data_IF_378141888516
#
_entry.id   IF_378141888516
#
_cell.length_a   1.000
_cell.length_b   1.000
_cell.length_c   1.000
_cell.angle_alpha   90.00
_cell.angle_beta   90.00
_cell.angle_gamma   90.00
#
_symmetry.space_group_name_H-M   'P 1'
#
loop_
_entity.id
_entity.type
_entity.pdbx_description
1 polymer ?
#
# COMPACT_ATOMS: atom_id res chain seq x y z
N UNK A 1 12.64 2.17 -19.79
CA UNK A 1 11.32 2.73 -19.82
C UNK A 1 10.57 2.81 -18.77
N UNK A 2 10.59 4.07 -18.16
CA UNK A 2 9.51 4.34 -17.44
C UNK A 2 7.51 4.15 -18.03
N UNK A 3 7.09 3.28 -18.14
CA UNK A 3 6.17 2.94 -18.20
C UNK A 3 4.88 4.27 -18.09
N UNK A 4 4.44 4.94 -18.91
CA UNK A 4 3.50 6.20 -18.42
C UNK A 4 2.53 5.18 -17.29
N UNK A 5 2.18 6.13 -16.30
CA UNK A 5 1.21 5.67 -15.46
C UNK A 5 -0.56 5.92 -16.04
N UNK A 6 -1.26 4.69 -16.04
CA UNK A 6 -2.13 5.03 -16.69
C UNK A 6 -3.50 6.75 -15.76
N UNK A 7 -2.89 6.61 -15.15
CA UNK A 7 -3.47 7.88 -14.21
C UNK A 7 -2.48 9.08 -13.99
N UNK A 8 -2.50 10.10 -14.10
CA UNK A 8 -1.46 11.55 -13.37
C UNK A 8 -1.66 11.40 -12.19
N UNK A 9 -0.70 11.96 -11.52
CA UNK A 9 -0.32 12.29 -10.11
C UNK A 9 -1.37 13.48 -9.67
N UNK A 10 -1.88 13.88 -10.30
CA UNK A 10 -3.28 14.57 -9.79
C UNK A 10 -4.34 14.05 -9.51
N UNK A 11 -4.60 12.72 -10.40
CA UNK A 11 -5.86 11.64 -10.05
C UNK A 11 -5.63 11.09 -9.35
N UNK A 12 -4.52 10.12 -8.96
CA UNK A 12 -4.09 9.34 -8.06
C UNK A 12 -4.04 10.32 -6.61
N UNK A 13 -4.12 11.24 -6.06
CA UNK A 13 -4.44 12.14 -5.56
C UNK A 13 -5.85 12.19 -5.02
N UNK A 14 -6.46 12.94 -6.26
CA UNK A 14 -8.27 12.94 -5.85
C UNK A 14 -8.42 11.42 -5.39
N UNK A 15 -7.93 10.56 -6.12
CA UNK A 15 -8.74 9.25 -5.85
C UNK A 15 -8.26 8.91 -4.01
N UNK A 16 -7.12 9.22 -3.55
CA UNK A 16 -6.67 9.27 -1.99
C UNK A 16 -7.14 9.53 -1.43
N UNK A 17 -7.65 11.46 -1.50
CA UNK A 17 -8.51 12.11 -0.56
C UNK A 17 -9.81 11.85 -0.65
N UNK A 18 -10.80 11.54 -1.58
CA UNK A 18 -12.10 10.81 -1.67
C UNK A 18 -11.68 9.76 -0.93
N UNK A 19 -11.14 8.18 -1.18
CA UNK A 19 -10.72 7.25 -0.04
C UNK A 19 -11.24 7.49 1.20
N UNK A 20 -10.00 8.47 1.52
CA UNK A 20 -9.93 8.75 2.83
C UNK A 20 -11.26 9.35 3.26
N UNK A 21 -12.00 10.15 2.77
CA UNK A 21 -13.58 10.54 3.36
C UNK A 21 -14.11 9.71 3.59
N UNK A 22 -14.16 9.00 2.56
CA UNK A 22 -15.18 8.34 2.92
C UNK A 22 -14.82 6.21 3.11
N UNK A 23 -13.54 7.04 4.16
CA UNK A 23 -13.35 5.38 5.40
C UNK A 23 -12.49 4.58 4.53
N UNK A 24 -12.24 4.45 2.96
CA UNK A 24 -12.00 3.33 2.21
C UNK A 24 -10.33 3.27 2.39
N UNK A 25 -9.59 2.01 2.31
CA UNK A 25 -8.32 2.30 2.02
C UNK A 25 -7.86 2.16 0.54
N UNK A 26 -7.56 3.27 -0.20
CA UNK A 26 -7.41 2.58 -1.62
C UNK A 26 -6.40 1.95 -2.36
N UNK A 27 -6.42 1.07 -3.68
CA UNK A 27 -5.84 0.43 -3.98
C UNK A 27 -5.47 0.74 -5.37
N UNK A 28 -4.52 0.80 -5.61
CA UNK A 28 -4.13 1.38 -7.30
C UNK A 28 -3.36 0.30 -7.99
N UNK A 29 -3.78 -0.05 -8.90
CA UNK A 29 -2.62 -0.95 -9.90
C UNK A 29 -1.88 -0.58 -10.67
N UNK A 30 -0.55 -0.72 -10.69
CA UNK A 30 0.54 0.06 -11.03
C UNK A 30 1.52 -1.29 -11.85
N UNK A 31 0.85 -1.37 -13.09
CA UNK A 31 1.15 -2.33 -13.83
C UNK A 31 0.71 -4.19 -12.98
N UNK A 32 1.93 -4.65 -13.30
CA UNK A 32 1.37 -6.13 -12.42
C UNK A 32 1.26 -6.03 -10.71
N UNK A 33 1.61 -4.82 -9.97
CA UNK A 33 1.97 -4.72 -8.68
C UNK A 33 0.45 -3.48 -8.58
N UNK A 34 -0.29 -4.47 -7.25
CA UNK A 34 -1.35 -3.57 -6.61
C UNK A 34 -1.00 -3.09 -4.98
N UNK A 35 -1.11 -2.06 -5.23
CA UNK A 35 -0.43 -1.07 -4.02
C UNK A 35 -2.05 -0.64 -3.42
N UNK A 36 -1.69 -1.26 -2.32
CA UNK A 36 -2.73 -1.03 -0.86
C UNK A 36 -2.00 0.39 -0.15
N UNK A 37 -3.02 1.39 -0.24
CA UNK A 37 -2.77 2.84 0.47
C UNK A 37 -3.59 2.54 2.03
N UNK A 38 -2.88 2.43 3.20
CA UNK A 38 -3.30 2.13 4.27
C UNK A 38 -3.16 3.24 5.10
N UNK A 39 -3.78 3.87 5.95
CA UNK A 39 -3.76 4.63 7.10
C UNK A 39 -2.50 4.71 8.09
N UNK A 40 -1.91 5.63 8.37
CA UNK A 40 -0.99 5.24 9.44
C UNK A 40 -1.28 4.38 10.54
N UNK A 41 -2.29 4.68 11.03
CA UNK A 41 -3.39 4.25 12.18
C UNK A 41 -3.19 2.52 12.25
N UNK A 42 -3.70 2.19 11.13
CA UNK A 42 -3.83 0.77 10.67
C UNK A 42 -2.73 0.41 10.07
N UNK A 43 -1.27 1.05 9.62
CA UNK A 43 0.04 0.36 9.13
C UNK A 43 0.74 -0.56 10.41
N UNK A 44 0.70 -1.97 9.58
CA UNK A 44 1.44 -3.17 10.71
C UNK A 44 2.53 -2.13 10.85
N UNK A 45 3.05 -2.14 12.15
CA UNK A 45 4.39 -1.76 12.44
C UNK A 45 5.87 -2.19 11.41
N UNK A 46 6.43 -1.11 11.28
CA UNK A 46 7.82 -2.03 10.75
C UNK A 46 8.27 -3.41 11.39
N UNK A 47 7.95 -4.22 10.74
CA UNK A 47 8.71 -5.79 11.49
C UNK A 47 10.20 -5.09 11.38
N UNK A 48 11.16 -5.32 12.53
CA UNK A 48 12.32 -5.31 12.96
C UNK A 48 12.70 -6.18 11.84
N UNK A 49 14.39 -5.09 11.14
CA UNK A 49 15.00 -6.09 9.57
C UNK A 49 15.87 -7.41 10.23
N UNK A 50 15.58 -8.24 10.77
CA UNK A 50 15.69 -9.37 11.38
C UNK A 50 15.88 -10.35 10.12
N UNK A 51 16.39 -11.47 10.26
CA UNK A 51 16.13 -12.65 9.08
C UNK A 51 15.04 -13.40 9.81
N UNK A 52 14.14 -13.95 9.05
CA UNK A 52 13.09 -14.56 9.53
C UNK A 52 13.52 -15.74 10.15
N UNK A 53 13.20 -16.30 11.11
CA UNK A 53 13.71 -17.08 11.93
C UNK A 53 12.47 -18.54 11.96
N UNK A 54 12.61 -19.44 11.01
CA UNK A 54 11.49 -20.58 10.70
C UNK A 54 11.13 -21.01 11.46
N UNK A 55 12.22 -21.30 12.87
CA UNK A 55 11.89 -22.23 14.43
C UNK A 55 11.16 -21.23 15.15
N UNK A 56 10.60 -19.90 14.68
CA UNK A 56 10.70 -18.89 16.00
C UNK A 56 9.25 -18.23 15.53
N UNK A 57 9.52 -18.02 14.19
CA UNK A 57 8.44 -17.01 13.28
C UNK A 57 7.20 -17.34 12.51
N UNK A 58 6.76 -18.68 13.00
CA UNK A 58 5.67 -19.30 12.69
C UNK A 58 4.06 -18.67 13.45
N UNK A 59 3.98 -17.57 12.89
CA UNK A 59 3.04 -17.22 13.71
C UNK A 59 1.05 -18.47 12.99
N UNK A 60 0.48 -18.07 13.97
CA UNK A 60 -0.84 -18.96 13.33
C UNK A 60 -1.94 -18.31 13.33
#
# INVERSE_FOLDING_TARGET
MTRPLALSQQQIRAICEGAKKAGYAPVIQVGNILVRLIPEDHAIPAQPDRPIDPGEDIEL
#
